data_IF_587954031710
#
_entry.id   IF_587954031710
#
_cell.length_a   1.000
_cell.length_b   1.000
_cell.length_c   1.000
_cell.angle_alpha   90.00
_cell.angle_beta   90.00
_cell.angle_gamma   90.00
#
_symmetry.space_group_name_H-M   'P 1'
#
loop_
_entity.id
_entity.type
_entity.pdbx_description
1 polymer ?
#
# COMPACT_ATOMS: atom_id res chain seq x y z
N UNK A 1 -2.83 -10.10 -58.50
CA UNK A 1 -1.69 -10.61 -58.28
C UNK A 1 -0.54 -9.65 -58.93
N UNK A 2 -0.13 -9.16 -57.19
CA UNK A 2 1.00 -8.22 -57.11
C UNK A 2 1.23 -7.98 -55.53
N UNK A 3 2.34 -9.25 -55.48
CA UNK A 3 3.24 -9.14 -54.63
C UNK A 3 3.10 -8.55 -53.77
N UNK A 4 3.16 -8.83 -52.40
CA UNK A 4 4.16 -8.67 -51.31
C UNK A 4 5.14 -8.06 -51.70
N UNK A 5 5.54 -6.55 -51.18
CA UNK A 5 6.60 -6.07 -50.56
C UNK A 5 6.33 -4.36 -49.57
N UNK A 6 6.12 -4.81 -48.54
CA UNK A 6 6.56 -3.33 -47.68
C UNK A 6 6.12 -3.71 -46.50
N UNK A 7 6.41 -4.67 -45.53
CA UNK A 7 6.37 -5.18 -44.22
C UNK A 7 7.46 -4.36 -43.55
N UNK A 8 7.46 -2.94 -43.43
CA UNK A 8 8.35 -1.82 -42.75
C UNK A 8 8.20 -0.80 -42.13
N UNK A 9 8.19 -0.74 -40.69
CA UNK A 9 8.50 0.40 -39.52
C UNK A 9 7.16 1.11 -39.03
N UNK A 10 6.37 0.72 -38.14
CA UNK A 10 6.42 1.08 -36.78
C UNK A 10 5.66 2.36 -36.81
N UNK A 11 4.66 2.18 -36.57
CA UNK A 11 4.12 3.20 -35.34
C UNK A 11 3.67 1.88 -33.85
N UNK A 12 4.83 2.04 -33.07
CA UNK A 12 5.04 1.83 -31.59
C UNK A 12 3.50 2.12 -30.96
N UNK A 13 2.58 1.22 -30.57
CA UNK A 13 1.47 1.96 -29.53
C UNK A 13 2.57 2.00 -28.79
N UNK A 14 2.18 3.66 -28.33
CA UNK A 14 2.45 4.12 -26.80
C UNK A 14 1.72 3.91 -25.94
N UNK A 15 1.99 2.43 -25.25
CA UNK A 15 1.64 1.89 -24.00
C UNK A 15 2.02 3.51 -23.31
N UNK A 16 1.33 4.14 -23.17
CA UNK A 16 0.96 5.18 -21.75
C UNK A 16 0.35 4.61 -20.79
N UNK A 17 1.95 4.18 -20.11
CA UNK A 17 1.79 3.61 -18.90
C UNK A 17 1.03 4.95 -17.79
N UNK A 18 -0.26 4.78 -17.59
CA UNK A 18 -1.00 5.30 -17.06
C UNK A 18 -0.13 5.84 -15.30
N UNK A 19 0.64 6.73 -15.19
CA UNK A 19 0.97 7.21 -13.64
C UNK A 19 -0.35 7.11 -12.88
N UNK A 20 -0.24 5.43 -12.32
CA UNK A 20 -1.17 5.58 -11.24
C UNK A 20 -0.86 6.54 -9.56
N UNK A 21 -1.34 7.67 -9.86
CA UNK A 21 -1.26 8.68 -8.93
C UNK A 21 -2.41 8.25 -7.63
N UNK A 22 -1.88 8.05 -6.57
CA UNK A 22 -2.65 7.35 -5.30
C UNK A 22 -3.62 9.19 -5.16
N UNK A 23 -4.88 8.75 -5.28
CA UNK A 23 -5.69 10.38 -4.19
C UNK A 23 -5.53 10.02 -3.00
N UNK A 24 -5.85 11.17 -1.97
CA UNK A 24 -5.80 11.36 -0.88
C UNK A 24 -6.58 10.12 -0.33
N UNK A 25 -7.60 9.71 -0.98
CA UNK A 25 -8.91 9.37 -0.28
C UNK A 25 -8.83 7.86 -0.05
N UNK A 26 -7.70 7.43 -1.38
CA UNK A 26 -7.31 5.63 -1.57
C UNK A 26 -5.95 5.80 -0.75
N UNK A 27 -5.41 6.31 -0.15
CA UNK A 27 -4.41 6.35 0.71
C UNK A 27 -4.74 5.84 2.26
N UNK A 28 -4.17 5.06 2.30
CA UNK A 28 -4.33 4.17 3.97
C UNK A 28 -3.30 4.07 5.09
N UNK A 29 -2.01 4.97 4.55
CA UNK A 29 -1.22 4.83 5.83
C UNK A 29 -1.62 6.11 7.11
N UNK A 30 -2.29 5.13 8.17
CA UNK A 30 -2.64 6.28 9.31
C UNK A 30 -3.38 5.70 10.06
N UNK A 31 -3.56 6.29 11.88
CA UNK A 31 -4.81 5.66 12.10
C UNK A 31 -6.30 5.97 11.60
N UNK A 32 -6.24 7.46 11.66
CA UNK A 32 -7.19 8.55 11.28
C UNK A 32 -7.37 9.14 9.73
N UNK A 33 -8.11 10.28 9.81
CA UNK A 33 -8.07 10.93 8.48
C UNK A 33 -6.74 12.26 8.84
N UNK A 34 -6.48 12.41 9.99
CA UNK A 34 -5.32 13.32 10.14
C UNK A 34 -3.92 12.79 9.93
N UNK A 35 -3.58 11.53 10.49
CA UNK A 35 -2.47 11.03 10.24
C UNK A 35 -2.30 10.51 9.43
N UNK A 36 -3.62 9.72 8.33
CA UNK A 36 -3.03 9.81 6.69
C UNK A 36 -3.11 11.11 6.17
N UNK A 37 -3.74 12.12 6.16
CA UNK A 37 -3.67 13.17 5.35
C UNK A 37 -1.92 13.72 5.35
N UNK A 38 -1.60 13.53 6.61
CA UNK A 38 -0.14 13.94 6.91
C UNK A 38 0.66 13.07 6.35
N UNK A 39 0.60 11.88 6.59
CA UNK A 39 1.55 10.83 5.86
C UNK A 39 1.11 10.89 4.43
N UNK A 40 0.19 10.88 3.54
CA UNK A 40 -0.07 11.26 2.16
C UNK A 40 0.61 12.59 2.13
N UNK A 41 0.79 13.92 2.50
CA UNK A 41 1.51 14.94 2.08
C UNK A 41 2.78 14.71 2.14
N UNK A 42 3.86 13.96 3.07
CA UNK A 42 4.80 13.86 3.49
C UNK A 42 5.16 12.96 2.15
N UNK A 43 4.38 11.65 1.97
CA UNK A 43 5.54 10.85 0.59
C UNK A 43 5.28 11.78 -0.11
N UNK A 44 4.05 12.14 -0.76
CA UNK A 44 3.74 13.17 -2.12
C UNK A 44 4.87 14.31 -2.14
N UNK A 45 5.63 14.86 -0.82
CA UNK A 45 6.23 15.73 -0.95
C UNK A 45 7.51 15.22 -0.93
N UNK A 46 8.08 14.19 -0.98
CA UNK A 46 9.42 13.31 -0.68
C UNK A 46 9.68 12.62 -1.60
N UNK A 47 8.88 11.80 -2.14
CA UNK A 47 8.79 10.90 -3.50
C UNK A 47 8.21 10.93 -4.13
N UNK A 48 8.77 10.58 -5.57
CA UNK A 48 7.97 10.59 -6.74
C UNK A 48 6.58 9.99 -6.89
N UNK A 49 6.08 10.69 -7.21
CA UNK A 49 3.96 9.89 -7.68
C UNK A 49 4.12 8.56 -8.18
N UNK A 50 4.79 8.22 -9.04
CA UNK A 50 4.85 6.59 -9.49
C UNK A 50 5.18 5.56 -7.60
N UNK A 51 5.80 6.36 -7.05
CA UNK A 51 6.07 5.61 -5.22
C UNK A 51 5.11 5.58 -4.67
N UNK A 52 3.64 6.12 -4.84
CA UNK A 52 2.47 6.40 -3.93
C UNK A 52 2.03 5.36 -4.01
N UNK A 53 1.61 4.88 -4.80
CA UNK A 53 1.23 3.50 -4.67
C UNK A 53 1.93 2.59 -4.14
N UNK A 54 3.03 2.12 -4.54
CA UNK A 54 4.12 1.25 -3.75
C UNK A 54 3.73 1.01 -2.42
N UNK A 55 4.33 2.46 -1.98
CA UNK A 55 4.13 2.98 -0.86
C UNK A 55 3.07 2.57 -0.01
N UNK A 56 1.76 2.87 -0.66
CA UNK A 56 0.21 2.70 -0.08
C UNK A 56 0.28 1.33 0.29
N UNK A 57 0.59 0.37 -0.82
CA UNK A 57 0.35 -0.83 -0.91
C UNK A 57 1.21 -1.47 0.23
N UNK A 58 2.17 -0.73 0.95
CA UNK A 58 2.52 -1.81 2.07
C UNK A 58 2.00 -1.25 3.50
N UNK A 59 1.37 -0.24 3.75
CA UNK A 59 0.46 0.13 4.28
C UNK A 59 -0.54 -0.44 4.35
N UNK A 60 -1.47 -0.84 3.65
CA UNK A 60 -2.82 -2.16 3.58
C UNK A 60 -2.40 -3.19 3.73
N UNK A 61 -1.00 -4.36 3.52
CA UNK A 61 -0.60 -4.99 3.96
C UNK A 61 -0.35 -5.13 5.24
N UNK A 62 0.47 -3.85 5.69
CA UNK A 62 0.31 -3.72 7.26
C UNK A 62 -0.77 -3.65 8.16
N UNK A 63 -1.71 -2.77 7.92
CA UNK A 63 -2.57 -2.42 8.37
C UNK A 63 -3.84 -4.09 8.41
N UNK A 64 -3.99 -5.12 7.26
CA UNK A 64 -4.02 -6.34 7.23
C UNK A 64 -3.57 -7.50 7.93
N UNK A 65 -2.08 -7.19 8.26
CA UNK A 65 -1.36 -7.81 9.12
C UNK A 65 -1.45 -7.44 10.66
N UNK A 66 -2.23 -6.13 10.98
CA UNK A 66 -2.71 -5.62 12.13
C UNK A 66 -3.91 -6.57 12.64
N UNK A 67 -4.79 -6.36 11.15
CA UNK A 67 -6.31 -6.83 12.06
C UNK A 67 -6.62 -8.40 11.87
N UNK A 68 -5.42 -9.19 11.43
CA UNK A 68 -5.02 -10.87 11.22
C UNK A 68 -4.36 -10.71 12.77
N UNK A 69 -4.00 -10.04 13.67
CA UNK A 69 -3.26 -10.09 14.89
C UNK A 69 -2.17 -11.42 14.76
N UNK A 70 -1.58 -11.11 13.75
CA UNK A 70 -0.39 -12.18 13.20
C UNK A 70 1.07 -11.44 13.94
N UNK A 71 0.96 -10.94 15.23
CA UNK A 71 2.15 -10.32 16.07
C UNK A 71 2.79 -9.19 15.20
N UNK A 72 2.49 -7.94 16.23
CA UNK A 72 3.00 -6.55 15.75
C UNK A 72 4.51 -6.75 15.70
N UNK A 73 5.17 -7.58 16.33
CA UNK A 73 6.68 -7.02 15.86
C UNK A 73 6.95 -7.66 14.29
N UNK A 74 6.01 -8.80 14.28
CA UNK A 74 6.34 -9.57 12.60
C UNK A 74 5.62 -8.68 11.54
N UNK A 75 4.79 -7.56 12.13
CA UNK A 75 3.62 -6.92 10.96
C UNK A 75 4.67 -5.46 10.58
N UNK A 76 5.45 -5.28 11.65
CA UNK A 76 6.30 -4.00 11.65
C UNK A 76 7.42 -4.09 10.90
N UNK A 77 7.92 -5.27 11.20
CA UNK A 77 9.26 -5.91 10.82
C UNK A 77 9.08 -6.02 8.80
N UNK A 78 7.81 -7.08 8.68
CA UNK A 78 7.01 -7.15 7.15
C UNK A 78 6.98 -5.41 6.45
N UNK A 79 6.29 -4.70 7.32
CA UNK A 79 6.08 -3.10 6.92
C UNK A 79 7.40 -2.56 6.46
N UNK A 80 8.51 -2.40 7.49
CA UNK A 80 9.82 -2.17 6.76
C UNK A 80 10.21 -2.50 5.44
N UNK A 81 10.60 -3.93 5.99
CA UNK A 81 10.66 -4.89 4.47
C UNK A 81 10.29 -4.36 3.51
N UNK A 82 8.86 -4.37 3.35
CA UNK A 82 8.57 -4.12 2.28
C UNK A 82 8.32 -2.04 1.82
N UNK A 83 8.44 -1.37 2.89
CA UNK A 83 8.93 0.16 2.59
C UNK A 83 10.66 0.19 1.77
N UNK A 84 11.37 -0.81 2.16
CA UNK A 84 13.07 -0.77 2.19
C UNK A 84 12.96 -1.64 0.78
N UNK A 85 12.19 -2.50 -0.13
CA UNK A 85 12.41 -3.09 -1.40
C UNK A 85 12.06 -2.02 -2.22
N UNK A 86 10.87 -0.96 -1.86
CA UNK A 86 10.22 0.03 -2.67
C UNK A 86 12.06 0.81 -3.90
N UNK A 87 11.50 0.66 -5.24
CA UNK A 87 13.01 1.50 -5.23
C UNK A 87 13.09 3.32 -5.00
N UNK A 88 14.41 3.69 -5.39
CA UNK A 88 14.89 4.57 -4.37
C UNK A 88 14.61 6.03 -5.45
N UNK A 89 13.67 6.57 -4.72
CA UNK A 89 13.64 8.38 -5.84
C UNK A 89 14.45 9.28 -4.79
N UNK A 90 15.04 9.09 -4.80
CA UNK A 90 16.84 10.14 -3.78
C UNK A 90 15.88 9.87 -2.65
N UNK A 91 17.02 10.57 -1.79
CA UNK A 91 17.54 10.60 -0.41
C UNK A 91 16.50 10.95 0.72
N UNK A 92 15.21 12.16 0.16
CA UNK A 92 14.38 12.39 1.11
C UNK A 92 13.39 11.25 0.96
N UNK A 93 12.47 10.66 0.24
CA UNK A 93 11.99 9.66 -0.10
C UNK A 93 12.29 8.45 0.68
N UNK A 94 13.58 8.24 0.55
CA UNK A 94 14.36 6.90 1.49
C UNK A 94 14.23 7.20 2.96
N UNK A 95 14.41 8.88 3.32
CA UNK A 95 14.29 9.23 4.87
C UNK A 95 13.14 8.87 5.51
N UNK A 96 11.52 9.86 4.37
CA UNK A 96 10.75 9.05 4.90
C UNK A 96 10.18 8.04 5.29
N UNK A 97 10.79 7.02 4.10
CA UNK A 97 9.91 5.58 4.20
C UNK A 97 10.73 4.53 5.47
N UNK A 98 12.22 5.45 5.88
CA UNK A 98 12.46 5.16 7.31
C UNK A 98 12.13 5.58 8.44
N UNK A 99 11.56 6.47 8.23
CA UNK A 99 10.74 7.59 9.06
C UNK A 99 9.38 6.87 9.59
N UNK A 100 8.72 6.55 8.50
CA UNK A 100 7.59 5.30 8.66
C UNK A 100 7.96 4.42 9.12
N UNK A 101 9.08 3.47 9.14
CA UNK A 101 8.90 2.14 9.55
C UNK A 101 9.89 2.65 11.43
N UNK A 102 10.25 3.64 11.39
CA UNK A 102 10.17 3.99 13.19
C UNK A 102 9.18 4.34 13.60
N UNK A 103 8.21 5.22 13.00
CA UNK A 103 6.80 5.95 13.58
C UNK A 103 5.97 4.63 14.09
N UNK A 104 6.03 3.56 13.28
CA UNK A 104 5.38 1.78 13.55
C UNK A 104 5.64 1.24 14.31
N UNK A 105 7.10 0.93 14.71
CA UNK A 105 8.11 0.51 15.56
C UNK A 105 7.89 1.16 17.11
N UNK A 106 7.71 2.79 16.96
CA UNK A 106 7.48 3.32 18.33
C UNK A 106 6.33 3.41 19.03
N UNK A 107 5.45 3.94 18.04
CA UNK A 107 3.69 3.84 18.01
C UNK A 107 2.97 3.18 17.85
N UNK A 108 3.03 2.13 16.98
CA UNK A 108 2.09 1.79 16.47
C UNK A 108 1.66 0.58 17.65
N UNK A 109 1.47 0.22 18.35
CA UNK A 109 1.29 -0.66 19.95
C UNK A 109 0.14 -0.09 19.68
N UNK A 110 -0.75 0.63 20.10
CA UNK A 110 -1.81 1.32 20.25
C UNK A 110 -3.12 0.76 19.20
N UNK A 111 -1.95 1.11 17.80
CA UNK A 111 -3.11 0.78 16.93
C UNK A 111 -3.26 -0.94 16.54
N UNK A 112 -1.79 -1.95 16.67
CA UNK A 112 -2.30 -3.01 16.77
C UNK A 112 -3.30 -3.59 17.83
N UNK A 113 -2.98 -3.40 19.18
CA UNK A 113 -4.18 -3.55 19.95
C UNK A 113 -5.70 -3.17 19.53
N UNK A 114 -5.94 -2.14 19.14
CA UNK A 114 -7.05 -1.80 18.63
C UNK A 114 -7.54 -2.03 17.33
N UNK A 115 -6.55 -2.91 16.77
CA UNK A 115 -7.33 -3.55 15.26
C UNK A 115 -7.50 -4.82 15.89
N UNK A 116 -7.54 -6.05 17.20
CA UNK A 116 -7.72 -6.61 17.40
C UNK A 116 -8.90 -6.62 17.75
N UNK A 117 -9.20 -5.31 18.36
CA UNK A 117 -10.05 -5.21 19.20
C UNK A 117 -11.42 -4.80 18.40
N UNK A 118 -11.36 -4.39 17.21
CA UNK A 118 -12.71 -4.59 16.36
C UNK A 118 -13.33 -5.90 16.55
N UNK A 119 -14.56 -5.88 16.92
CA UNK A 119 -15.52 -7.21 16.97
C UNK A 119 -15.80 -7.53 15.24
N UNK A 120 -15.90 -8.38 14.89
CA UNK A 120 -16.29 -8.84 13.42
C UNK A 120 -17.49 -7.48 13.45
N UNK A 121 -17.73 -6.72 11.94
CA UNK A 121 -18.13 -5.70 11.84
C UNK A 121 -19.56 -6.50 11.43
N UNK A 122 -20.60 -6.09 12.43
CA UNK A 122 -21.84 -6.72 12.69
C UNK A 122 -22.51 -6.27 11.03
N UNK A 123 -22.43 -6.78 10.42
CA UNK A 123 -23.28 -6.20 8.85
C UNK A 123 -22.34 -6.92 7.52
N UNK A 124 -21.43 -7.79 8.16
CA UNK A 124 -20.57 -8.96 6.88
C UNK A 124 -21.06 -10.08 7.15
N UNK A 125 -22.12 -10.40 7.50
CA UNK A 125 -23.37 -11.97 7.04
C UNK A 125 -23.85 -12.23 6.47
N UNK A 126 -23.69 -11.63 5.08
CA UNK A 126 -24.27 -11.97 3.85
C UNK A 126 -23.70 -12.45 2.96
N UNK A 127 -22.85 -12.77 2.96
CA UNK A 127 -21.92 -14.21 2.34
C UNK A 127 -21.43 -14.93 3.23
N UNK A 128 -22.85 -16.15 3.41
CA UNK A 128 -22.85 -17.79 3.08
C UNK A 128 -23.16 -18.47 4.78
N UNK A 129 -24.11 -19.40 4.53
CA UNK A 129 -24.79 -20.25 5.80
C UNK A 129 -23.94 -20.96 6.23
N UNK A 130 -24.19 -21.73 7.24
CA UNK A 130 -23.62 -23.01 7.97
C UNK A 130 -24.20 -24.34 7.25
N UNK A 131 -22.86 -24.99 6.57
CA UNK A 131 -23.51 -25.96 6.62
C UNK A 131 -22.63 -27.06 7.12
N UNK A 132 -22.73 -27.79 7.79
CA UNK A 132 -22.60 -29.22 8.57
C UNK A 132 -22.44 -30.26 7.26
N UNK A 133 -21.70 -30.87 7.14
CA UNK A 133 -21.58 -32.30 6.35
C UNK A 133 -20.41 -32.94 5.56
N UNK A 134 -19.36 -33.73 7.22
CA UNK A 134 -19.00 -34.53 6.56
C UNK A 134 -17.72 -34.97 7.12
#
# INVERSE_FOLDING_TARGET
MEIAILFAISAAALLTTSVQSVSVSEFTCGVDKLTTFAAYKMVSRTCRAAQLHPVNECCRAHDRCYDQQMGQGYCDKTFCDCLNSQPSAGIKCKATRIGMCQAVKAFGHHAYKNAGSKKPKLGSIEDIPFRENY
#
